data_IF_779755401077
#
_entry.id   IF_779755401077
#
_cell.length_a   1.000
_cell.length_b   1.000
_cell.length_c   1.000
_cell.angle_alpha   90.00
_cell.angle_beta   90.00
_cell.angle_gamma   90.00
#
_symmetry.space_group_name_H-M   'P 1'
#
loop_
_entity.id
_entity.type
_entity.pdbx_description
1 polymer ?
#
# COMPACT_ATOMS: atom_id res chain seq x y z
N UNK A 1 15.08 3.74 12.21
CA UNK A 1 14.00 3.53 12.43
C UNK A 1 13.32 2.13 11.47
N UNK A 2 13.00 0.83 12.83
CA UNK A 2 12.99 -0.48 11.97
C UNK A 2 11.10 -0.41 11.50
N UNK A 3 10.61 -1.00 10.63
CA UNK A 3 9.61 -0.88 10.32
C UNK A 3 9.82 -2.51 9.81
N UNK A 4 9.45 -3.44 11.05
CA UNK A 4 8.93 -4.89 11.33
C UNK A 4 7.42 -5.09 10.47
N UNK A 5 7.54 -5.29 9.41
CA UNK A 5 5.94 -5.78 8.87
C UNK A 5 5.11 -6.99 9.73
N UNK A 6 4.33 -6.62 10.90
CA UNK A 6 3.84 -7.56 11.17
C UNK A 6 2.54 -8.07 11.23
N UNK A 7 2.65 -9.27 10.42
CA UNK A 7 1.24 -9.65 10.43
C UNK A 7 0.57 -10.06 11.43
N UNK A 8 -0.61 -9.38 11.09
CA UNK A 8 -1.38 -9.51 12.55
C UNK A 8 -3.21 -10.62 11.39
N UNK A 9 -3.17 -11.37 12.65
CA UNK A 9 -4.73 -12.24 12.04
C UNK A 9 -5.64 -11.23 12.23
N UNK A 10 -6.88 -11.65 11.70
CA UNK A 10 -8.44 -11.67 12.02
C UNK A 10 -9.06 -10.21 12.37
N UNK A 11 -9.92 -9.69 11.51
CA UNK A 11 -10.72 -8.17 11.34
C UNK A 11 -10.64 -7.72 12.58
N UNK A 12 -10.35 -7.13 13.44
CA UNK A 12 -10.59 -6.47 14.66
C UNK A 12 -10.94 -4.62 14.04
N UNK A 13 -12.30 -4.49 14.06
CA UNK A 13 -12.61 -2.76 13.59
C UNK A 13 -11.89 -2.10 14.53
N UNK A 14 -11.55 -0.87 14.64
CA UNK A 14 -12.08 0.52 15.62
C UNK A 14 -9.97 0.67 15.82
N UNK A 15 -9.34 1.06 15.18
CA UNK A 15 -7.94 2.39 15.23
C UNK A 15 -8.08 3.18 14.53
N UNK A 16 -8.14 4.62 14.70
CA UNK A 16 -7.90 5.30 13.53
C UNK A 16 -6.48 5.50 12.83
N UNK A 17 -5.09 4.79 13.82
CA UNK A 17 -3.82 4.24 12.61
C UNK A 17 -4.18 3.05 11.80
N UNK A 18 -5.31 2.42 11.90
CA UNK A 18 -5.43 1.44 10.44
C UNK A 18 -6.12 2.06 9.46
N UNK A 19 -6.40 3.49 9.02
CA UNK A 19 -6.26 4.21 7.78
C UNK A 19 -5.61 5.22 7.16
N UNK A 20 -4.05 4.75 7.67
CA UNK A 20 -3.26 5.15 6.37
C UNK A 20 -2.37 4.40 5.79
N UNK A 21 -2.16 4.92 4.63
CA UNK A 21 -1.71 4.39 3.24
C UNK A 21 -0.18 3.89 3.77
N UNK A 22 0.55 2.86 4.02
CA UNK A 22 1.87 2.78 4.13
C UNK A 22 3.11 3.06 3.27
N UNK A 23 2.47 3.33 1.65
CA UNK A 23 3.24 3.90 0.87
C UNK A 23 3.03 5.51 0.82
N UNK A 24 2.17 6.49 0.90
CA UNK A 24 2.29 7.40 1.00
C UNK A 24 1.45 8.45 1.88
N UNK A 25 1.43 7.91 2.83
CA UNK A 25 0.92 8.48 4.09
C UNK A 25 -0.47 8.83 4.36
N UNK A 26 -1.22 9.32 3.10
CA UNK A 26 -2.43 9.55 2.90
C UNK A 26 -4.03 8.26 3.76
N UNK A 27 -4.68 8.55 3.25
CA UNK A 27 -6.12 7.90 3.70
C UNK A 27 -6.06 6.20 3.15
N UNK A 28 -5.88 5.40 3.53
CA UNK A 28 -5.91 4.06 3.22
C UNK A 28 -7.47 3.18 3.05
N UNK A 29 -7.64 2.88 2.25
CA UNK A 29 -8.86 2.40 1.92
C UNK A 29 -8.91 0.91 2.47
N UNK A 30 -7.81 -0.05 2.69
CA UNK A 30 -7.70 -1.14 3.26
C UNK A 30 -6.68 -1.68 3.12
N UNK A 31 -6.23 -3.35 3.05
CA UNK A 31 -4.90 -3.79 2.26
C UNK A 31 -5.61 -4.03 1.19
N UNK A 32 -4.13 -3.90 0.23
CA UNK A 32 -4.60 -4.13 -1.24
C UNK A 32 -2.90 -4.91 -1.42
N UNK A 33 -2.98 -5.56 -2.04
CA UNK A 33 -1.81 -6.22 -2.46
C UNK A 33 -0.51 -7.46 -1.50
N UNK A 34 -1.38 -7.10 -0.45
CA UNK A 34 -0.52 -7.32 1.08
C UNK A 34 -0.30 -6.41 2.21
N UNK A 35 -0.43 -4.68 1.26
CA UNK A 35 -0.21 -4.06 2.00
C UNK A 35 -1.19 -2.96 2.09
N UNK A 36 -1.37 -2.17 3.46
CA UNK A 36 -2.43 -1.10 3.67
C UNK A 36 -1.95 -0.19 2.98
N UNK A 37 -3.23 0.28 2.05
CA UNK A 37 -2.73 0.98 0.71
C UNK A 37 -4.04 2.28 0.43
N UNK A 38 -3.84 3.41 0.03
CA UNK A 38 -4.87 3.99 -0.91
C UNK A 38 -5.32 4.18 -2.09
N UNK A 39 -6.42 4.27 -2.42
CA UNK A 39 -7.13 4.42 -3.97
C UNK A 39 -5.75 4.46 -5.12
N UNK A 40 -4.97 5.65 -4.73
CA UNK A 40 -4.06 5.95 -6.00
C UNK A 40 -2.69 4.80 -6.02
N UNK A 41 -2.17 4.76 -4.76
CA UNK A 41 -1.34 3.70 -4.51
C UNK A 41 -1.69 2.17 -5.36
N UNK A 42 -2.35 1.68 -4.53
CA UNK A 42 -3.65 0.70 -5.55
C UNK A 42 -3.24 0.96 -7.46
N UNK A 43 -3.67 1.70 -7.76
CA UNK A 43 -4.09 1.85 -8.97
C UNK A 43 -2.94 1.86 -9.95
N UNK A 44 -1.90 2.73 -9.21
CA UNK A 44 -0.54 2.64 -10.15
C UNK A 44 -0.07 1.22 -9.81
N UNK A 45 0.19 0.65 -8.58
CA UNK A 45 0.28 -0.70 -8.54
C UNK A 45 -0.08 -1.54 -9.89
N UNK A 46 -1.63 -1.48 -10.28
CA UNK A 46 -2.40 -2.31 -10.73
C UNK A 46 -1.52 -2.26 -12.40
N UNK A 47 -1.78 -1.05 -12.86
CA UNK A 47 -1.02 -0.72 -13.98
C UNK A 47 0.44 -0.80 -14.32
N UNK A 48 1.24 -0.97 -13.44
CA UNK A 48 2.87 -0.71 -13.84
C UNK A 48 3.03 -2.55 -13.17
N UNK A 49 2.45 -3.22 -12.42
CA UNK A 49 3.00 -5.00 -11.89
C UNK A 49 3.20 -5.61 -13.32
N UNK A 50 2.52 -5.77 -14.07
CA UNK A 50 2.41 -6.68 -15.23
C UNK A 50 2.87 -5.81 -16.80
N UNK A 51 3.71 -4.98 -16.50
CA UNK A 51 4.05 -4.68 -17.72
C UNK A 51 5.02 -5.78 -18.01
N UNK A 52 5.53 -6.13 -19.24
CA UNK A 52 6.54 -6.88 -19.88
C UNK A 52 7.80 -6.17 -20.12
N UNK A 53 8.48 -6.75 -18.93
CA UNK A 53 10.09 -5.71 -18.77
C UNK A 53 10.19 -4.99 -17.75
N UNK A 54 11.02 -4.08 -17.10
CA UNK A 54 10.94 -3.21 -16.08
C UNK A 54 10.88 -1.91 -16.02
N UNK A 55 10.01 -1.45 -15.40
CA UNK A 55 9.19 -0.26 -15.81
C UNK A 55 10.13 1.04 -14.84
N UNK A 56 11.28 1.67 -15.86
CA UNK A 56 11.74 2.82 -15.58
C UNK A 56 11.10 3.98 -15.05
N UNK A 57 11.24 4.24 -13.53
CA UNK A 57 10.17 6.14 -13.65
C UNK A 57 11.68 6.78 -13.48
N UNK A 58 11.44 8.26 -13.95
CA UNK A 58 12.49 8.81 -14.13
C UNK A 58 12.31 9.91 -13.03
N UNK A 59 12.77 9.88 -11.95
CA UNK A 59 11.97 11.34 -10.92
C UNK A 59 12.75 12.47 -11.70
N UNK A 60 11.79 13.68 -11.95
CA UNK A 60 12.33 15.07 -12.46
C UNK A 60 12.56 15.92 -11.15
#
# INVERSE_FOLDING_TARGET
>A
MNFSYRSKPGRKKTRKDDDICLICGGRAIGVNFGVQSCSPCKAFFRRNAVKLGTIEFQCR
#
